data_IF_126625608482
#
_entry.id   IF_126625608482
#
_cell.length_a   1.000
_cell.length_b   1.000
_cell.length_c   1.000
_cell.angle_alpha   90.00
_cell.angle_beta   90.00
_cell.angle_gamma   90.00
#
_symmetry.space_group_name_H-M   'P 1'
#
loop_
_entity.id
_entity.type
_entity.pdbx_description
1 polymer ?
#
# COMPACT_ATOMS: atom_id res chain seq x y z
N UNK A 1 -27.34 7.61 -8.54
CA UNK A 1 -27.53 6.35 -9.43
C UNK A 1 -27.12 6.05 -10.43
N UNK A 2 -25.50 5.45 -10.46
CA UNK A 2 -24.42 5.06 -11.37
C UNK A 2 -23.80 3.78 -10.67
N UNK A 3 -23.53 3.92 -9.35
CA UNK A 3 -23.06 2.79 -8.93
C UNK A 3 -24.09 1.76 -8.01
N UNK A 4 -24.98 1.64 -8.52
CA UNK A 4 -26.27 0.29 -7.96
C UNK A 4 -25.76 -0.12 -9.40
N UNK A 5 -25.97 0.23 -10.64
CA UNK A 5 -26.14 -0.35 -11.98
C UNK A 5 -24.92 -1.14 -11.86
N UNK A 6 -23.45 -1.34 -10.96
CA UNK A 6 -22.82 -2.38 -11.18
C UNK A 6 -22.35 -3.24 -10.08
N UNK A 7 -23.20 -3.15 -9.34
CA UNK A 7 -23.55 -4.50 -8.00
C UNK A 7 -24.65 -4.73 -8.33
N UNK A 8 -25.76 -4.69 -9.48
CA UNK A 8 -27.12 -5.64 -10.25
C UNK A 8 -26.41 -6.32 -11.76
N UNK A 9 -25.22 -6.11 -12.19
CA UNK A 9 -24.65 -6.75 -13.24
C UNK A 9 -24.20 -7.98 -13.33
N UNK A 10 -24.10 -8.50 -12.06
CA UNK A 10 -24.01 -9.75 -11.35
C UNK A 10 -22.55 -10.38 -11.62
N UNK A 11 -21.28 -9.16 -11.70
CA UNK A 11 -19.73 -9.07 -10.86
C UNK A 11 -19.21 -8.75 -10.14
N UNK A 12 -19.88 -9.23 -9.34
CA UNK A 12 -18.81 -8.26 -7.70
C UNK A 12 -18.14 -9.46 -7.06
N UNK A 13 -17.44 -10.39 -8.50
CA UNK A 13 -16.20 -10.73 -8.25
C UNK A 13 -15.76 -9.73 -9.17
N UNK A 14 -15.27 -9.04 -9.76
CA UNK A 14 -14.28 -8.45 -10.91
C UNK A 14 -14.33 -7.15 -10.39
N UNK A 15 -15.78 -6.59 -9.85
CA UNK A 15 -15.31 -5.31 -9.03
C UNK A 15 -14.73 -5.20 -7.76
N UNK A 16 -14.79 -6.06 -6.92
CA UNK A 16 -14.09 -6.67 -5.56
C UNK A 16 -12.73 -6.60 -6.06
N UNK A 17 -12.44 -7.34 -7.41
CA UNK A 17 -10.79 -7.65 -7.61
C UNK A 17 -9.94 -6.59 -8.34
N UNK A 18 -10.89 -5.44 -9.16
CA UNK A 18 -10.65 -4.12 -9.43
C UNK A 18 -10.27 -3.06 -8.24
N UNK A 19 -10.84 -3.18 -7.16
CA UNK A 19 -10.30 -2.70 -6.04
C UNK A 19 -9.07 -2.82 -5.42
N UNK A 20 -9.13 -4.24 -5.13
CA UNK A 20 -8.26 -4.71 -4.38
C UNK A 20 -6.92 -4.38 -5.15
N UNK A 21 -7.01 -4.48 -6.44
CA UNK A 21 -5.62 -3.90 -7.55
C UNK A 21 -5.36 -2.55 -7.18
N UNK A 22 -6.34 -1.92 -7.59
CA UNK A 22 -5.95 -0.40 -6.89
C UNK A 22 -5.57 -0.11 -5.80
N UNK A 23 -6.28 -0.99 -4.59
CA UNK A 23 -5.30 -0.83 -2.87
C UNK A 23 -3.72 -1.24 -3.13
N UNK A 24 -3.57 -2.82 -3.92
CA UNK A 24 -1.72 -3.46 -3.63
C UNK A 24 -1.69 -2.04 -4.47
N UNK A 25 -1.59 -1.55 -6.06
CA UNK A 25 -0.76 -0.33 -6.87
C UNK A 25 -0.45 0.51 -5.47
N UNK A 26 -1.56 1.59 -4.92
CA UNK A 26 -1.79 2.92 -4.23
C UNK A 26 -0.62 2.64 -3.21
N UNK A 27 -0.69 1.07 -2.57
CA UNK A 27 0.35 0.70 -1.37
C UNK A 27 1.33 0.86 -1.69
N UNK A 28 1.37 -0.16 -2.90
CA UNK A 28 2.96 -0.39 -3.41
C UNK A 28 3.33 0.76 -3.80
N UNK A 29 3.60 2.12 -4.26
CA UNK A 29 3.78 3.29 -4.82
C UNK A 29 4.13 4.18 -3.53
N UNK A 30 3.21 4.15 -2.89
CA UNK A 30 3.29 4.45 -1.20
C UNK A 30 4.54 3.99 -0.19
N UNK A 31 4.84 2.89 -0.44
CA UNK A 31 5.96 1.99 0.36
C UNK A 31 7.20 2.29 -0.59
N UNK A 32 6.94 2.66 -1.46
CA UNK A 32 8.22 2.88 -2.66
C UNK A 32 8.74 4.14 -2.37
N UNK A 33 7.99 4.86 -2.39
CA UNK A 33 8.39 6.66 -1.82
C UNK A 33 8.36 7.13 -0.23
N UNK A 34 8.13 6.07 0.32
CA UNK A 34 8.69 6.18 1.99
C UNK A 34 10.09 5.43 2.25
N UNK A 35 10.01 4.48 1.91
CA UNK A 35 11.27 3.81 1.60
C UNK A 35 12.38 4.60 1.06
N UNK A 36 12.38 5.69 -0.28
CA UNK A 36 13.42 6.09 -0.49
C UNK A 36 13.56 7.02 -0.16
N UNK A 37 12.65 8.00 0.91
CA UNK A 37 12.75 9.01 1.75
C UNK A 37 13.50 8.64 2.78
N UNK A 38 13.42 7.80 3.41
CA UNK A 38 14.45 6.97 4.64
C UNK A 38 15.63 6.67 3.89
N UNK A 39 15.59 6.29 2.70
CA UNK A 39 16.95 5.72 2.59
C UNK A 39 17.86 7.35 2.30
N UNK A 40 17.42 8.68 1.45
CA UNK A 40 17.82 9.62 1.19
C UNK A 40 17.75 10.35 2.66
N UNK A 41 17.29 9.93 3.70
CA UNK A 41 17.36 10.91 4.93
C UNK A 41 18.93 9.66 5.84
N UNK A 42 18.87 8.88 5.46
CA UNK A 42 20.09 7.83 6.01
C UNK A 42 21.32 7.98 5.92
N UNK A 43 21.26 8.25 4.30
CA UNK A 43 22.13 8.25 3.45
C UNK A 43 22.92 9.62 3.88
N UNK A 44 22.06 11.15 3.80
CA UNK A 44 22.49 12.24 3.48
C UNK A 44 23.37 12.40 4.91
N UNK A 45 22.59 11.54 6.45
CA UNK A 45 23.10 11.96 7.90
C UNK A 45 24.66 10.98 8.09
N UNK A 46 24.77 9.75 7.71
CA UNK A 46 25.95 9.25 7.81
C UNK A 46 26.92 8.72 7.05
N UNK A 47 27.40 9.00 5.82
CA UNK A 47 27.61 8.72 4.47
C UNK A 47 27.62 7.12 4.65
N UNK A 48 26.86 6.33 5.16
CA UNK A 48 26.47 5.12 5.22
C UNK A 48 25.59 4.49 4.38
N UNK A 49 25.98 3.35 3.85
CA UNK A 49 25.24 2.85 2.06
C UNK A 49 23.93 1.96 3.38
N UNK A 50 22.91 2.64 2.65
CA UNK A 50 21.56 1.87 3.18
C UNK A 50 21.68 0.42 2.75
N UNK A 51 21.37 -0.60 3.54
CA UNK A 51 21.94 -2.08 3.39
C UNK A 51 20.40 -2.54 2.84
N UNK A 52 20.93 -3.71 1.60
CA UNK A 52 19.54 -3.68 1.11
C UNK A 52 18.39 -4.53 2.13
N UNK A 53 19.56 -5.18 3.36
CA UNK A 53 18.43 -5.97 4.37
C UNK A 53 17.46 -4.68 4.87
N UNK A 54 17.76 -3.63 5.39
CA UNK A 54 16.92 -2.72 5.24
C UNK A 54 16.74 -2.01 4.99
N UNK A 55 16.14 -1.97 3.50
CA UNK A 55 15.38 -1.73 2.30
C UNK A 55 14.30 -2.61 2.59
N UNK A 56 14.66 -3.83 1.98
CA UNK A 56 13.24 -4.54 2.13
C UNK A 56 12.69 -5.03 3.40
N UNK A 57 13.28 -4.77 4.44
CA UNK A 57 12.80 -4.36 5.88
C UNK A 57 11.34 -3.48 6.30
N UNK A 58 12.17 -2.46 5.48
CA UNK A 58 11.45 -1.04 5.75
C UNK A 58 10.15 -0.69 5.11
N UNK A 59 10.53 -1.30 3.56
CA UNK A 59 9.11 -1.47 2.33
C UNK A 59 8.40 -2.28 3.17
N UNK A 60 8.81 -3.83 3.55
CA UNK A 60 7.65 -4.74 4.09
C UNK A 60 6.64 -3.93 5.06
N UNK A 61 7.87 -3.76 6.39
CA UNK A 61 6.63 -3.18 7.26
C UNK A 61 5.59 -1.99 6.92
N UNK A 62 6.14 -0.93 6.13
CA UNK A 62 5.50 -0.08 5.35
C UNK A 62 4.19 -0.76 4.62
N UNK A 63 4.25 -1.65 3.64
CA UNK A 63 3.43 -2.91 2.93
C UNK A 63 2.33 -3.34 4.17
N UNK A 64 2.61 -4.01 5.28
CA UNK A 64 1.99 -4.53 6.37
C UNK A 64 1.24 -3.67 6.95
N UNK A 65 1.78 -2.49 7.20
CA UNK A 65 1.08 -1.27 8.23
C UNK A 65 0.06 -0.65 7.46
N UNK A 66 0.07 -0.60 6.14
CA UNK A 66 -0.81 -0.18 4.95
C UNK A 66 -1.75 -0.68 4.72
N UNK A 67 -1.57 -2.25 4.10
CA UNK A 67 -2.95 -3.50 4.36
C UNK A 67 -3.20 -3.13 5.44
N UNK A 68 -2.53 -3.18 7.07
CA UNK A 68 -4.08 -3.26 8.21
C UNK A 68 -4.57 -1.95 8.53
N UNK A 69 -4.17 -0.90 7.66
CA UNK A 69 -4.84 0.33 8.22
C UNK A 69 -5.94 0.09 6.98
N UNK A 70 -6.12 -0.19 5.88
CA UNK A 70 -6.69 -0.37 4.96
C UNK A 70 -8.29 -1.05 5.27
N UNK A 71 -7.24 -2.13 5.85
CA UNK A 71 -8.40 -3.46 6.48
C UNK A 71 -9.50 -2.70 7.65
N UNK A 72 -8.57 -1.92 8.32
CA UNK A 72 -9.40 -1.66 9.65
C UNK A 72 -10.40 -0.23 8.83
N UNK A 73 -10.27 0.39 7.94
CA UNK A 73 -11.33 1.45 7.63
C UNK A 73 -12.03 0.96 6.56
N UNK A 74 -11.72 0.14 5.74
CA UNK A 74 -12.70 -0.63 4.65
C UNK A 74 -13.29 -1.65 5.41
N UNK A 75 -12.82 -2.57 6.57
CA UNK A 75 -13.98 -3.64 7.44
C UNK A 75 -14.46 -3.24 8.54
N UNK A 76 -14.79 -1.88 8.37
CA UNK A 76 -15.41 -0.89 9.64
C UNK A 76 -14.88 -1.12 10.90
N UNK A 77 -13.91 -1.37 11.20
CA UNK A 77 -12.94 -1.20 12.62
C UNK A 77 -13.11 -0.21 13.06
N UNK A 78 -13.60 1.41 12.69
CA UNK A 78 -13.81 2.14 13.03
C UNK A 78 -15.01 3.26 12.58
#
# INVERSE_FOLDING_TARGET
>A
MKTLTLLEVGDLGGLVLIIILIILFVASIFSLIVTFIVKSIYESKDNRKFSGKQFAQTMLICLLLCGLISGLICGGGI
#
